data_IF_464408039598
#
_entry.id   IF_464408039598
#
_cell.length_a   1.000
_cell.length_b   1.000
_cell.length_c   1.000
_cell.angle_alpha   90.00
_cell.angle_beta   90.00
_cell.angle_gamma   90.00
#
_symmetry.space_group_name_H-M   'P 1'
#
loop_
_entity.id
_entity.type
_entity.pdbx_description
1 polymer ?
#
# COMPACT_ATOMS: atom_id res chain seq x y z
N UNK A 1 -15.25 27.69 -0.02
CA UNK A 1 -15.67 26.17 0.14
C UNK A 1 -14.94 25.38 -1.32
N UNK A 2 -15.46 26.22 -2.52
CA UNK A 2 -15.05 25.97 -3.72
C UNK A 2 -13.26 25.62 -3.89
N UNK A 3 -13.24 26.26 -3.40
CA UNK A 3 -10.99 26.39 -3.32
C UNK A 3 -10.52 25.31 -2.58
N UNK A 4 -11.52 24.65 -1.80
CA UNK A 4 -11.13 23.48 -1.29
C UNK A 4 -10.85 22.08 -2.24
N UNK A 5 -12.28 22.05 -2.58
CA UNK A 5 -12.59 21.24 -3.45
C UNK A 5 -11.73 21.20 -4.61
N UNK A 6 -11.55 22.25 -5.47
CA UNK A 6 -10.52 22.51 -6.58
C UNK A 6 -9.05 22.29 -6.28
N UNK A 7 -8.69 22.39 -4.65
CA UNK A 7 -7.46 21.90 -4.31
C UNK A 7 -7.24 20.40 -3.95
N UNK A 8 -7.78 20.13 -3.42
CA UNK A 8 -8.22 18.49 -3.37
C UNK A 8 -8.18 17.94 -4.71
N UNK A 9 -8.86 18.21 -6.04
CA UNK A 9 -8.89 17.61 -7.44
C UNK A 9 -7.35 18.28 -7.77
N UNK A 10 -7.25 19.05 -7.63
CA UNK A 10 -5.15 19.64 -8.06
C UNK A 10 -4.53 18.65 -6.82
N UNK A 11 -4.07 18.20 -6.13
CA UNK A 11 -3.52 17.53 -5.44
C UNK A 11 -3.85 16.30 -5.69
N UNK A 12 -4.89 15.39 -5.59
CA UNK A 12 -5.54 14.34 -6.45
C UNK A 12 -4.53 13.96 -7.74
N UNK A 13 -4.55 14.49 -8.81
CA UNK A 13 -3.98 15.14 -10.18
C UNK A 13 -2.33 14.71 -9.84
N UNK A 14 -2.31 15.25 -9.10
CA UNK A 14 -0.26 15.62 -9.02
C UNK A 14 -0.09 13.92 -8.24
N UNK A 15 -0.65 13.62 -7.13
CA UNK A 15 -0.63 12.43 -7.02
C UNK A 15 -0.72 11.32 -8.20
N UNK A 16 -1.73 10.83 -8.50
CA UNK A 16 -2.01 10.21 -9.82
C UNK A 16 -0.67 10.31 -10.69
N UNK A 17 -0.44 11.53 -11.19
CA UNK A 17 0.75 11.43 -12.03
C UNK A 17 2.15 11.18 -11.19
N UNK A 18 2.27 11.22 -10.56
CA UNK A 18 3.42 11.00 -9.95
C UNK A 18 3.39 9.10 -9.70
N UNK A 19 2.16 8.61 -8.79
CA UNK A 19 2.00 7.25 -8.88
C UNK A 19 2.31 6.53 -10.32
N UNK A 20 1.88 7.06 -11.28
CA UNK A 20 1.93 6.93 -12.67
C UNK A 20 3.87 6.99 -12.97
N UNK A 21 4.24 7.87 -12.59
CA UNK A 21 6.09 7.93 -13.05
C UNK A 21 7.03 6.62 -12.36
N UNK A 22 6.26 6.66 -10.95
CA UNK A 22 6.44 5.34 -10.26
C UNK A 22 6.27 4.38 -10.82
N UNK A 23 5.14 3.60 -11.28
CA UNK A 23 4.73 2.70 -11.78
C UNK A 23 5.91 2.35 -12.94
N UNK A 24 5.80 3.26 -14.25
CA UNK A 24 6.56 3.46 -15.21
C UNK A 24 7.76 2.76 -15.05
N UNK A 25 8.71 3.25 -13.59
CA UNK A 25 9.41 3.31 -13.07
C UNK A 25 10.00 1.61 -12.78
N UNK A 26 8.88 1.41 -11.68
CA UNK A 26 9.20 -0.13 -11.89
C UNK A 26 8.77 -1.08 -12.82
N UNK A 27 8.19 -1.00 -14.10
CA UNK A 27 7.99 -1.57 -15.11
C UNK A 27 8.91 -1.78 -15.63
N UNK A 28 9.96 -0.85 -16.03
CA UNK A 28 11.35 -0.30 -16.78
C UNK A 28 12.01 -1.53 -15.93
N UNK A 29 12.23 -1.92 -15.42
CA UNK A 29 13.28 -2.61 -14.63
C UNK A 29 12.60 -4.11 -13.95
N UNK A 30 11.38 -4.12 -14.24
CA UNK A 30 11.44 -5.47 -13.95
C UNK A 30 11.07 -6.53 -15.01
N UNK A 31 11.27 -7.68 -14.46
CA UNK A 31 11.19 -8.83 -16.02
C UNK A 31 9.83 -9.20 -16.23
N UNK A 32 9.71 -9.02 -17.48
CA UNK A 32 8.13 -9.84 -17.68
C UNK A 32 7.75 -11.06 -17.04
N UNK A 33 8.10 -12.09 -16.39
CA UNK A 33 7.34 -12.57 -16.12
C UNK A 33 7.02 -12.17 -14.93
N UNK A 34 7.73 -11.38 -13.95
CA UNK A 34 7.20 -10.43 -12.86
C UNK A 34 6.30 -9.66 -12.82
N UNK A 35 6.55 -8.63 -14.14
CA UNK A 35 5.16 -7.57 -14.24
C UNK A 35 4.23 -8.64 -14.64
N UNK A 36 4.37 -9.81 -14.98
CA UNK A 36 2.71 -10.02 -15.88
C UNK A 36 2.20 -10.74 -14.20
N UNK A 37 2.82 -11.28 -13.30
CA UNK A 37 2.23 -11.60 -11.56
C UNK A 37 1.59 -9.81 -11.25
N UNK A 38 2.41 -9.34 -11.04
CA UNK A 38 2.13 -8.28 -10.76
C UNK A 38 0.94 -7.03 -10.88
N UNK A 39 0.71 -7.64 -12.32
CA UNK A 39 -0.54 -7.18 -13.13
C UNK A 39 -1.62 -7.91 -12.73
N UNK A 40 -1.29 -9.20 -12.05
CA UNK A 40 -2.50 -10.34 -12.21
C UNK A 40 -3.10 -10.62 -10.96
N UNK A 41 -2.28 -9.98 -9.86
CA UNK A 41 -2.04 -10.11 -8.15
C UNK A 41 -3.39 -9.35 -7.63
N UNK A 42 -3.33 -7.73 -8.19
CA UNK A 42 -4.94 -7.08 -7.40
C UNK A 42 -6.19 -7.81 -8.18
N UNK A 43 -6.03 -8.46 -9.35
CA UNK A 43 -6.91 -8.87 -10.08
C UNK A 43 -7.88 -10.28 -9.41
N UNK A 44 -6.46 -11.34 -9.17
CA UNK A 44 -6.77 -12.31 -8.46
C UNK A 44 -7.64 -12.00 -6.63
N UNK A 45 -7.10 -10.88 -5.98
CA UNK A 45 -7.98 -10.47 -4.92
C UNK A 45 -8.74 -10.11 -5.07
N UNK A 46 -9.29 -8.87 -6.12
CA UNK A 46 -10.22 -8.86 -6.20
C UNK A 46 -11.65 -10.13 -7.11
N UNK A 47 -11.21 -11.20 -7.70
CA UNK A 47 -12.17 -11.84 -8.12
C UNK A 47 -12.05 -13.72 -7.34
N UNK A 48 -12.90 -14.24 -6.89
CA UNK A 48 -12.91 -15.20 -6.81
C UNK A 48 -13.88 -16.14 -7.64
N UNK A 49 -13.04 -16.59 -8.72
CA UNK A 49 -13.49 -17.91 -9.97
C UNK A 49 -13.19 -19.18 -9.88
N UNK A 50 -13.73 -20.13 -9.69
CA UNK A 50 -12.69 -21.17 -10.25
C UNK A 50 -11.83 -21.87 -11.46
N UNK A 51 -11.92 -20.71 -12.28
CA UNK A 51 -11.31 -20.62 -13.52
C UNK A 51 -10.13 -20.08 -13.54
N UNK A 52 -9.70 -19.27 -12.07
CA UNK A 52 -9.00 -19.02 -11.84
C UNK A 52 -7.88 -18.99 -10.78
N UNK A 53 -6.35 -18.99 -10.65
CA UNK A 53 -5.79 -19.46 -9.31
C UNK A 53 -6.79 -18.62 -7.83
N UNK A 54 -5.99 -19.37 -6.71
CA UNK A 54 -6.70 -19.27 -5.77
C UNK A 54 -7.80 -18.95 -5.63
N UNK A 55 -8.46 -19.67 -5.88
CA UNK A 55 -10.32 -20.47 -5.91
C UNK A 55 -10.65 -20.49 -4.42
N UNK A 56 -10.98 -19.74 -3.38
CA UNK A 56 -11.95 -20.14 -2.19
C UNK A 56 -12.99 -20.38 -2.24
N UNK A 57 -13.48 -21.84 -2.26
CA UNK A 57 -14.73 -22.66 -2.47
C UNK A 57 -15.56 -22.09 -1.45
N UNK A 58 -15.12 -21.48 -0.45
CA UNK A 58 -16.29 -21.56 0.72
C UNK A 58 -16.39 -20.04 0.97
N UNK A 59 -16.12 -19.32 -0.34
CA UNK A 59 -16.70 -17.41 0.35
C UNK A 59 -17.16 -17.03 -0.21
N UNK A 60 -18.38 -17.64 -0.92
CA UNK A 60 -19.27 -17.04 -1.31
C UNK A 60 -18.78 -15.42 -2.50
N UNK A 61 -19.75 -14.35 -2.02
CA UNK A 61 -19.13 -12.78 -2.58
C UNK A 61 -18.46 -12.29 -1.38
N UNK A 62 -17.66 -12.79 -1.07
CA UNK A 62 -16.81 -12.03 -0.06
C UNK A 62 -15.74 -11.08 -0.41
N UNK A 63 -15.50 -10.97 -1.36
CA UNK A 63 -14.07 -10.78 -2.04
C UNK A 63 -14.30 -9.04 -3.17
N UNK A 64 -13.30 -8.39 -3.42
CA UNK A 64 -13.38 -7.42 -4.11
C UNK A 64 -12.83 -5.98 -3.60
N UNK A 65 -12.17 -5.58 -4.39
CA UNK A 65 -11.35 -4.49 -4.05
C UNK A 65 -11.93 -3.30 -4.91
N UNK A 66 -12.10 -2.16 -3.52
CA UNK A 66 -12.69 -1.42 -4.61
C UNK A 66 -12.62 -0.64 -5.70
N UNK A 67 -13.67 0.05 -6.39
CA UNK A 67 -13.69 0.54 -8.14
C UNK A 67 -11.85 -0.13 -8.51
N UNK A 68 -11.92 -1.10 -8.76
CA UNK A 68 -11.12 -1.84 -9.51
C UNK A 68 -11.17 -2.24 -10.81
N UNK A 69 -12.64 -2.47 -11.16
CA UNK A 69 -13.41 -2.65 -12.47
C UNK A 69 -12.94 -1.34 -13.85
N UNK A 70 -12.95 -0.38 -12.43
CA UNK A 70 -12.59 1.05 -13.43
C UNK A 70 -10.96 1.21 -13.23
N UNK A 71 -10.14 0.34 -13.04
CA UNK A 71 -8.85 0.93 -13.12
C UNK A 71 -7.78 0.01 -14.10
N UNK A 72 -6.45 0.28 -14.68
CA UNK A 72 -6.18 0.44 -15.78
C UNK A 72 -5.53 -1.38 -15.57
N UNK A 73 -6.06 -1.68 -14.60
CA UNK A 73 -5.21 -2.87 -14.16
C UNK A 73 -6.34 -4.05 -14.83
N UNK A 74 -7.49 -3.73 -14.34
CA UNK A 74 -9.02 -4.51 -15.31
C UNK A 74 -9.14 -4.21 -16.35
N UNK A 75 -8.91 -3.05 -17.21
CA UNK A 75 -8.65 -3.07 -18.63
C UNK A 75 -7.52 -3.83 -19.19
N UNK A 76 -6.23 -3.63 -18.73
CA UNK A 76 -5.15 -4.43 -19.41
C UNK A 76 -5.81 -6.10 -18.99
N UNK A 77 -5.97 -6.71 -18.14
CA UNK A 77 -6.62 -8.23 -18.03
C UNK A 77 -7.95 -8.82 -18.43
N UNK A 78 -8.65 -7.54 -18.77
CA UNK A 78 -9.59 -7.84 -19.81
C UNK A 78 -9.43 -7.76 -21.30
N UNK A 79 -8.43 -7.33 -21.67
CA UNK A 79 -8.18 -7.34 -23.22
C UNK A 79 -7.20 -8.70 -23.14
N UNK A 80 -6.60 -9.31 -22.46
CA UNK A 80 -6.15 -10.68 -22.52
C UNK A 80 -6.56 -11.89 -22.28
N UNK A 81 -7.81 -11.65 -21.58
CA UNK A 81 -8.59 -12.87 -21.40
C UNK A 81 -10.18 -12.32 -20.80
N UNK A 82 -10.99 -13.05 -22.06
CA UNK A 82 -12.52 -12.92 -21.74
C UNK A 82 -13.29 -13.51 -21.23
N UNK A 83 -12.66 -14.21 -20.20
CA UNK A 83 -13.32 -14.53 -18.73
C UNK A 83 -13.30 -13.48 -17.71
N UNK A 84 -12.20 -12.95 -17.77
CA UNK A 84 -11.45 -12.09 -17.34
C UNK A 84 -12.34 -10.54 -17.17
N UNK A 85 -12.62 -10.09 -18.53
CA UNK A 85 -13.53 -9.28 -18.72
C UNK A 85 -15.29 -9.47 -18.91
N UNK A 86 -15.71 -10.53 -18.04
CA UNK A 86 -16.73 -10.77 -18.18
C UNK A 86 -16.75 -10.68 -16.18
N UNK A 87 -15.89 -10.87 -15.56
CA UNK A 87 -15.97 -10.79 -14.26
C UNK A 87 -16.08 -9.15 -14.04
N UNK A 88 -15.10 -8.02 -14.77
CA UNK A 88 -14.73 -7.33 -14.56
C UNK A 88 -16.56 -6.01 -15.25
N UNK A 89 -17.38 -6.77 -15.48
CA UNK A 89 -18.50 -6.06 -15.90
C UNK A 89 -19.48 -6.08 -14.80
N UNK A 90 -19.14 -7.00 -14.15
CA UNK A 90 -20.40 -7.13 -12.79
C UNK A 90 -19.65 -6.28 -11.24
N UNK A 91 -20.32 -4.84 -11.25
CA UNK A 91 -19.84 -4.27 -10.23
C UNK A 91 -19.67 -5.14 -8.85
N UNK A 92 -18.98 -4.70 -8.23
CA UNK A 92 -18.59 -5.25 -6.64
C UNK A 92 -19.69 -4.07 -5.67
N UNK A 93 -20.61 -4.70 -5.20
CA UNK A 93 -21.77 -3.29 -4.50
C UNK A 93 -20.29 -3.64 -2.60
N UNK A 94 -20.08 -4.60 -2.74
CA UNK A 94 -19.69 -4.48 -0.68
C UNK A 94 -17.86 -5.34 -1.07
N UNK A 95 -17.15 -4.06 -1.68
CA UNK A 95 -15.82 -4.71 -1.89
C UNK A 95 -15.10 -4.50 -0.11
N UNK A 96 -14.53 -6.18 -0.23
CA UNK A 96 -13.77 -6.30 1.45
C UNK A 96 -12.49 -5.34 1.36
N UNK A 97 -11.59 -5.16 0.13
CA UNK A 97 -10.47 -4.43 0.25
C UNK A 97 -10.85 -3.27 -0.02
N UNK A 98 -10.41 -2.13 0.41
CA UNK A 98 -10.45 -0.34 0.39
C UNK A 98 -9.39 -0.02 -0.55
N UNK A 99 -8.24 -0.63 -0.15
CA UNK A 99 -6.95 -0.21 -1.01
C UNK A 99 -6.24 -1.13 -0.95
N UNK A 100 -5.01 -1.71 -2.30
CA UNK A 100 -4.02 -2.52 -2.59
C UNK A 100 -2.79 -1.36 -2.63
N UNK A 101 -1.58 -1.37 -1.69
CA UNK A 101 -0.67 -0.83 -2.17
C UNK A 101 0.52 -1.12 -2.03
N UNK A 102 1.63 -1.45 -3.58
CA UNK A 102 3.21 -2.43 -2.82
C UNK A 102 3.62 -1.05 -2.18
N UNK A 103 4.89 -1.55 -1.57
CA UNK A 103 5.68 -1.01 -0.39
C UNK A 103 7.06 -1.74 -0.39
N UNK A 104 7.98 -0.77 -0.52
CA UNK A 104 9.31 -1.38 -0.82
C UNK A 104 10.08 -0.88 -1.75
N UNK A 105 10.93 -1.23 -2.12
CA UNK A 105 11.83 -1.16 -3.48
C UNK A 105 11.25 -1.40 -4.71
N UNK A 106 10.23 -1.66 -5.30
CA UNK A 106 9.97 -1.31 -6.51
C UNK A 106 9.46 0.29 -6.81
N UNK A 107 9.75 0.71 -8.07
CA UNK A 107 9.88 1.82 -8.09
C UNK A 107 10.61 2.76 -7.84
N UNK A 108 11.53 2.54 -6.75
CA UNK A 108 12.88 3.04 -6.16
C UNK A 108 13.72 2.87 -6.48
N UNK A 109 15.15 3.84 -6.56
CA UNK A 109 16.33 3.49 -6.77
C UNK A 109 17.15 2.23 -6.03
N UNK A 110 16.47 1.47 -5.62
CA UNK A 110 16.93 0.49 -4.46
C UNK A 110 16.00 -0.72 -5.08
N UNK A 111 15.32 -1.42 -6.32
CA UNK A 111 14.74 -1.83 -6.87
C UNK A 111 16.25 -2.43 -7.91
N UNK A 112 15.59 -3.79 -7.37
CA UNK A 112 16.73 -5.05 -8.04
C UNK A 112 15.69 -6.27 -8.64
N UNK A 113 16.70 -7.17 -9.54
CA UNK A 113 15.81 -8.41 -10.11
C UNK A 113 15.33 -9.42 -8.70
N UNK A 114 16.13 -9.20 -7.89
CA UNK A 114 15.79 -10.21 -6.72
C UNK A 114 14.62 -9.53 -5.59
N UNK A 115 14.32 -8.06 -5.86
CA UNK A 115 12.92 -7.23 -5.22
C UNK A 115 11.59 -8.18 -4.90
N UNK A 116 11.69 -8.11 -3.77
CA UNK A 116 9.91 -8.67 -3.05
C UNK A 116 8.99 -8.00 -3.80
N UNK A 117 8.03 -8.91 -3.76
CA UNK A 117 6.63 -7.99 -3.61
C UNK A 117 5.81 -8.19 -2.51
N UNK A 118 5.84 -6.23 -1.70
CA UNK A 118 5.09 -6.55 -0.46
C UNK A 118 3.85 -5.30 -0.85
N UNK A 119 2.77 -6.20 -0.42
CA UNK A 119 1.77 -5.36 -0.47
C UNK A 119 0.92 -5.31 1.14
N UNK A 120 0.62 -3.89 1.34
CA UNK A 120 -0.65 -3.52 1.74
C UNK A 120 -2.12 -3.71 1.51
N UNK A 121 -2.81 -4.46 2.17
CA UNK A 121 -4.14 -4.79 1.58
C UNK A 121 -4.83 -3.85 3.28
N UNK A 122 -5.63 -2.92 2.63
CA UNK A 122 -6.60 -2.18 3.26
C UNK A 122 -8.10 -2.83 3.51
N UNK A 123 -8.26 -2.92 4.75
CA UNK A 123 -9.42 -3.16 4.98
C UNK A 123 -10.61 -2.31 5.93
N UNK A 124 -11.61 -2.34 6.06
CA UNK A 124 -12.37 -1.86 7.23
C UNK A 124 -12.79 -2.94 7.69
N UNK A 125 -12.04 -3.37 8.87
CA UNK A 125 -12.38 -4.66 9.33
C UNK A 125 -13.96 -4.71 10.50
N UNK A 126 -14.57 -3.49 11.16
CA UNK A 126 -16.06 -3.32 11.17
C UNK A 126 -16.62 -4.10 10.33
N UNK A 127 -16.34 -4.73 8.95
CA UNK A 127 -17.02 -5.15 7.95
C UNK A 127 -16.86 -6.58 7.86
N UNK A 128 -16.20 -7.27 8.47
CA UNK A 128 -16.04 -8.44 8.58
C UNK A 128 -16.26 -8.67 9.66
N UNK A 129 -16.91 -10.40 9.68
CA UNK A 129 -16.99 -11.51 10.63
C UNK A 129 -16.29 -12.66 10.25
N UNK A 130 -15.82 -13.68 11.01
CA UNK A 130 -14.80 -14.46 10.77
C UNK A 130 -14.46 -15.55 9.75
N UNK A 131 -15.77 -15.63 9.31
CA UNK A 131 -15.70 -16.57 7.74
C UNK A 131 -15.47 -15.33 6.85
N UNK A 132 -15.54 -14.24 6.53
CA UNK A 132 -15.24 -13.06 5.62
C UNK A 132 -13.74 -12.87 5.97
N UNK A 133 -13.72 -12.53 7.31
CA UNK A 133 -11.68 -12.56 7.37
C UNK A 133 -11.07 -13.77 6.70
N UNK A 134 -11.51 -14.60 7.57
CA UNK A 134 -10.58 -15.97 7.06
C UNK A 134 -11.10 -16.53 5.61
N UNK A 135 -11.75 -16.11 4.85
CA UNK A 135 -11.85 -16.13 3.49
C UNK A 135 -10.84 -15.48 3.02
N UNK A 136 -10.65 -13.75 2.94
CA UNK A 136 -9.61 -13.22 2.69
C UNK A 136 -8.27 -13.61 2.98
N UNK A 137 -8.30 -14.24 4.39
CA UNK A 137 -6.75 -14.61 4.39
C UNK A 137 -6.27 -16.29 3.59
N UNK A 138 -7.18 -16.44 3.81
CA UNK A 138 -7.06 -18.06 2.66
C UNK A 138 -6.72 -17.53 1.41
N UNK A 139 -7.72 -16.47 1.16
CA UNK A 139 -7.26 -15.93 -0.57
C UNK A 139 -5.67 -15.13 -0.97
N UNK A 140 -5.47 -14.53 -0.06
CA UNK A 140 -4.27 -13.86 0.13
C UNK A 140 -3.09 -14.98 0.23
N UNK A 141 -3.26 -16.09 1.34
CA UNK A 141 -2.04 -17.18 1.19
C UNK A 141 -1.86 -18.09 -0.35
N UNK A 142 -3.16 -18.60 -0.60
CA UNK A 142 -3.16 -19.00 -1.71
C UNK A 142 -2.81 -18.43 -3.33
N UNK A 143 -2.52 -16.95 -2.93
CA UNK A 143 -1.98 -15.86 -4.00
C UNK A 143 -0.73 -16.07 -3.74
N UNK A 144 0.04 -16.15 -2.89
CA UNK A 144 1.19 -16.70 -2.86
C UNK A 144 1.86 -17.95 -2.72
N UNK A 145 1.17 -19.05 -2.26
CA UNK A 145 1.69 -19.92 -2.58
C UNK A 145 1.82 -19.84 -4.43
N UNK A 146 0.70 -19.34 -5.35
CA UNK A 146 0.23 -19.56 -6.09
C UNK A 146 1.71 -18.75 -7.01
N UNK A 147 2.04 -17.32 -6.43
CA UNK A 147 3.14 -16.70 -7.19
C UNK A 147 4.65 -17.31 -6.67
N UNK A 148 4.97 -18.10 -5.98
CA UNK A 148 5.83 -18.70 -5.46
C UNK A 148 6.01 -19.94 -6.65
N UNK A 149 5.23 -20.36 -6.86
CA UNK A 149 4.92 -22.10 -7.44
C UNK A 149 4.47 -21.91 -9.62
N UNK A 150 4.59 -20.75 -9.66
CA UNK A 150 4.71 -20.41 -11.24
C UNK A 150 5.40 -19.40 -11.24
N UNK A 151 5.98 -18.06 -10.65
CA UNK A 151 6.71 -17.73 -11.16
C UNK A 151 7.95 -17.32 -10.35
N UNK A 152 8.07 -17.82 -8.98
CA UNK A 152 10.10 -18.19 -8.18
C UNK A 152 10.09 -16.89 -7.80
N UNK A 153 8.07 -16.11 -7.63
CA UNK A 153 8.23 -14.75 -6.71
C UNK A 153 8.25 -14.97 -5.75
N UNK A 154 8.77 -13.91 -4.56
CA UNK A 154 7.88 -13.59 -2.98
C UNK A 154 7.40 -12.86 -2.87
N UNK A 155 6.12 -13.23 -2.40
CA UNK A 155 4.76 -11.98 -2.70
C UNK A 155 4.65 -12.02 -0.89
N UNK A 156 4.18 -10.68 0.12
CA UNK A 156 4.03 -10.60 1.17
C UNK A 156 3.03 -10.02 1.36
N UNK A 157 1.50 -10.55 1.77
CA UNK A 157 0.40 -8.93 2.13
C UNK A 157 0.40 -9.06 3.68
N UNK A 158 0.43 -8.00 3.90
CA UNK A 158 0.22 -7.29 5.39
C UNK A 158 -0.88 -6.47 5.06
N UNK A 159 -1.90 -7.20 5.78
CA UNK A 159 -3.61 -6.78 6.04
C UNK A 159 -3.48 -5.74 7.33
N UNK A 160 -3.71 -4.69 7.01
CA UNK A 160 -4.07 -3.52 8.11
C UNK A 160 -5.63 -3.16 7.94
N UNK A 161 -5.85 -3.00 9.15
CA UNK A 161 -7.46 -2.10 9.11
C UNK A 161 -7.33 -0.56 9.17
N UNK A 162 -7.96 0.39 8.41
CA UNK A 162 -7.79 1.25 8.23
C UNK A 162 -7.98 2.62 9.50
N UNK A 163 -8.80 1.83 10.13
CA UNK A 163 -8.96 2.26 11.74
C UNK A 163 -8.10 2.51 12.61
N UNK A 164 -7.12 1.07 12.73
CA UNK A 164 -6.15 1.53 13.15
C UNK A 164 -5.02 1.94 13.28
N UNK A 165 -4.43 1.88 11.26
CA UNK A 165 -3.53 2.36 11.19
C UNK A 165 -3.83 4.55 11.60
N UNK A 166 -5.00 4.85 11.60
CA UNK A 166 -4.98 6.55 12.01
C UNK A 166 -4.06 6.33 13.19
N UNK A 167 -3.97 5.29 14.21
CA UNK A 167 -3.00 5.53 15.37
C UNK A 167 -1.70 4.90 15.16
N UNK A 168 -1.42 4.82 14.22
CA UNK A 168 -0.03 3.67 14.22
C UNK A 168 -0.30 2.59 14.58
N UNK A 169 -1.30 1.96 15.16
CA UNK A 169 -1.48 0.55 15.18
C UNK A 169 -1.11 -0.46 14.04
N UNK A 170 -0.34 -1.38 14.40
CA UNK A 170 -0.19 -2.71 13.23
C UNK A 170 -0.30 -3.85 14.22
N UNK A 171 -0.93 -4.67 13.37
CA UNK A 171 -1.27 -5.71 13.71
C UNK A 171 -0.01 -6.75 13.99
N UNK A 172 0.15 -7.10 15.37
CA UNK A 172 1.44 -7.79 16.22
C UNK A 172 1.24 -9.03 15.51
N UNK A 173 2.51 -9.30 14.83
CA UNK A 173 2.43 -10.85 13.88
C UNK A 173 3.59 -11.32 15.65
N UNK A 174 3.42 -12.69 15.41
CA UNK A 174 3.83 -13.44 16.43
C UNK A 174 5.40 -13.49 16.33
N UNK A 175 6.43 -12.53 16.52
CA UNK A 175 7.52 -12.24 16.82
C UNK A 175 7.71 -12.12 18.34
N UNK A 176 8.30 -13.42 18.71
CA UNK A 176 8.93 -13.63 19.65
C UNK A 176 10.22 -12.87 19.33
N UNK A 177 10.92 -11.63 19.30
CA UNK A 177 12.46 -11.07 19.16
C UNK A 177 12.57 -9.57 20.16
N UNK A 178 13.87 -9.89 20.22
CA UNK A 178 14.20 -9.01 21.63
C UNK A 178 14.28 -7.28 20.95
N UNK A 179 14.04 -7.13 19.61
CA UNK A 179 13.77 -5.93 19.33
C UNK A 179 12.18 -5.73 18.50
N UNK A 180 11.95 -4.88 18.92
CA UNK A 180 10.11 -4.45 18.85
C UNK A 180 10.46 -3.55 17.30
N UNK A 181 9.38 -4.46 16.33
CA UNK A 181 9.79 -3.10 15.31
C UNK A 181 9.27 -1.94 15.45
N UNK A 182 9.89 -1.02 14.91
CA UNK A 182 9.24 0.56 14.87
C UNK A 182 8.13 1.12 14.19
N UNK A 183 7.44 0.98 14.88
CA UNK A 183 5.86 0.87 14.16
C UNK A 183 5.53 2.23 13.53
N UNK A 184 6.17 2.93 13.80
CA UNK A 184 6.23 4.51 13.24
C UNK A 184 6.88 4.57 11.92
N UNK A 185 7.82 4.25 11.95
CA UNK A 185 9.14 3.79 10.80
C UNK A 185 8.30 2.79 9.58
N UNK A 186 7.89 1.77 9.95
CA UNK A 186 6.97 1.19 9.05
C UNK A 186 6.19 2.20 8.16
N UNK A 187 5.32 2.58 8.79
CA UNK A 187 4.38 3.96 7.98
C UNK A 187 5.38 4.92 7.47
N UNK A 188 6.43 5.53 7.84
CA UNK A 188 7.05 6.11 6.99
C UNK A 188 7.69 6.01 5.83
N UNK A 189 7.79 4.34 6.06
CA UNK A 189 8.35 3.75 4.53
C UNK A 189 7.36 3.64 3.81
N UNK A 190 6.32 2.90 4.39
CA UNK A 190 5.16 3.24 3.80
C UNK A 190 4.77 4.55 3.14
N UNK A 191 4.92 5.57 3.38
CA UNK A 191 4.39 6.46 2.64
C UNK A 191 5.31 7.41 1.99
N UNK A 192 6.24 7.24 1.81
CA UNK A 192 7.65 7.51 1.71
C UNK A 192 8.07 6.11 -0.11
N UNK A 193 7.16 5.07 0.22
CA UNK A 193 7.87 4.37 -1.00
C UNK A 193 6.82 3.71 -1.35
N UNK A 194 5.55 3.77 -1.19
CA UNK A 194 4.24 2.93 -1.33
C UNK A 194 3.76 3.59 -3.36
N UNK A 195 3.57 2.48 -3.62
CA UNK A 195 2.76 2.53 -4.80
C UNK A 195 1.50 1.88 -4.72
N UNK A 196 0.60 3.38 -5.34
CA UNK A 196 -0.65 2.76 -5.04
C UNK A 196 -1.28 2.03 -6.50
N UNK A 197 -1.71 0.86 -6.64
CA UNK A 197 -2.02 -0.25 -7.58
C UNK A 197 -3.61 -0.10 -7.63
N UNK A 198 -4.36 -0.04 -6.26
CA UNK A 198 -5.81 -0.26 -6.87
C UNK A 198 -6.73 0.25 -5.66
N UNK A 199 -7.58 0.68 -5.84
CA UNK A 199 -8.41 0.84 -4.79
C UNK A 199 -8.54 2.82 -4.33
N UNK A 200 -8.57 2.88 -3.03
CA UNK A 200 -9.05 4.49 -2.50
C UNK A 200 -7.70 5.42 -2.20
N UNK A 201 -7.23 6.41 -2.81
CA UNK A 201 -5.96 7.13 -2.78
C UNK A 201 -5.92 7.44 -1.02
N UNK A 202 -4.86 7.24 -0.36
CA UNK A 202 -4.54 7.78 0.92
C UNK A 202 -4.54 9.38 1.32
N UNK A 203 -5.18 9.93 1.86
CA UNK A 203 -5.08 11.39 2.36
C UNK A 203 -3.81 11.58 2.62
N UNK A 204 -2.99 11.13 2.93
CA UNK A 204 -1.58 11.96 3.33
C UNK A 204 -1.21 11.99 2.13
N UNK A 205 -1.46 11.38 0.56
CA UNK A 205 -0.62 11.90 -0.58
C UNK A 205 -1.05 13.27 -1.19
N UNK A 206 -2.55 13.40 -0.36
CA UNK A 206 -2.98 14.95 -1.15
C UNK A 206 -3.24 16.13 -0.29
N UNK A 207 -3.21 15.92 1.23
CA UNK A 207 -3.04 16.66 2.31
C UNK A 207 -1.48 17.80 2.05
N UNK A 208 -1.91 18.99 1.61
CA UNK A 208 -0.50 19.92 1.98
C UNK A 208 -0.04 19.76 2.73
N UNK A 209 1.33 19.89 2.94
CA UNK A 209 2.12 19.64 4.07
C UNK A 209 2.12 21.02 5.07
N UNK A 210 1.67 22.35 4.86
CA UNK A 210 2.10 23.48 5.18
C UNK A 210 0.24 24.22 5.57
N UNK A 211 -0.03 23.15 5.67
CA UNK A 211 -1.54 23.72 6.80
C UNK A 211 -1.29 23.51 8.32
N UNK A 212 -2.36 24.52 8.87
CA UNK A 212 -1.92 24.15 10.29
C UNK A 212 -3.32 22.96 10.57
N UNK A 213 -3.51 22.86 11.95
CA UNK A 213 -3.74 21.63 12.82
C UNK A 213 -5.47 21.99 12.39
N UNK A 214 -5.71 23.37 12.38
CA UNK A 214 -7.41 23.30 12.11
C UNK A 214 -7.54 23.52 10.73
N UNK A 215 -7.09 23.83 10.14
CA UNK A 215 -7.09 24.41 8.26
C UNK A 215 -6.84 22.26 8.13
N UNK A 216 -6.21 21.82 8.51
CA UNK A 216 -5.90 20.28 8.24
C UNK A 216 -7.38 19.52 8.27
N UNK A 217 -7.29 19.65 9.29
CA UNK A 217 -9.23 19.29 10.09
C UNK A 217 -10.13 19.15 8.98
N UNK A 218 -10.49 20.85 8.63
CA UNK A 218 -11.34 21.28 7.60
C UNK A 218 -11.19 20.44 6.16
N UNK A 219 -9.86 20.12 5.59
CA UNK A 219 -9.35 19.66 4.53
C UNK A 219 -9.78 18.59 4.71
N UNK A 220 -9.45 17.22 5.55
CA UNK A 220 -9.67 15.94 5.84
C UNK A 220 -11.54 15.87 5.54
N UNK A 221 -11.91 16.84 6.45
CA UNK A 221 -13.44 16.56 6.37
C UNK A 221 -14.49 16.14 4.85
N UNK A 222 -13.41 17.66 4.25
CA UNK A 222 -14.18 17.76 2.80
C UNK A 222 -13.74 16.42 2.15
N UNK A 223 -12.41 16.51 1.75
CA UNK A 223 -11.59 14.91 1.13
C UNK A 223 -12.72 13.59 1.67
N UNK A 224 -13.15 13.52 2.65
CA UNK A 224 -13.64 12.30 3.15
C UNK A 224 -14.71 12.14 2.84
N UNK A 225 -16.17 13.18 2.37
CA UNK A 225 -17.08 13.52 1.64
C UNK A 225 -16.87 12.30 0.25
N UNK A 226 -16.07 12.73 -0.01
CA UNK A 226 -15.44 11.84 -1.53
C UNK A 226 -15.29 10.46 -1.00
N UNK A 227 -15.96 9.54 -1.42
CA UNK A 227 -15.56 8.18 -1.20
C UNK A 227 -14.06 7.36 -2.01
N UNK A 228 -13.53 7.90 -2.77
CA UNK A 228 -12.04 7.61 -2.99
C UNK A 228 -10.61 7.81 -2.77
N UNK A 229 -11.04 8.77 -1.51
CA UNK A 229 -9.94 9.10 -0.18
C UNK A 229 -10.02 7.74 0.77
N UNK A 230 -8.92 7.62 1.62
CA UNK A 230 -9.04 6.70 2.95
C UNK A 230 -7.90 7.88 4.03
N UNK A 231 -8.24 7.58 4.70
CA UNK A 231 -7.66 8.09 6.45
C UNK A 231 -6.75 6.92 6.34
N UNK A 232 -5.85 7.15 6.43
CA UNK A 232 -4.36 6.06 7.36
C UNK A 232 -3.58 6.90 8.21
N UNK A 233 -4.24 7.88 8.88
CA UNK A 233 -3.50 8.77 9.92
C UNK A 233 -2.45 9.65 9.06
N UNK A 234 -2.05 10.78 9.84
CA UNK A 234 -0.57 11.58 9.44
C UNK A 234 0.62 10.74 10.42
N UNK A 235 1.76 11.39 10.28
CA UNK A 235 2.84 11.24 10.28
C UNK A 235 3.46 12.41 11.14
N UNK A 236 2.97 12.59 12.68
CA UNK A 236 3.53 13.78 13.16
C UNK A 236 4.87 13.59 13.47
N UNK A 237 5.90 13.45 13.37
CA UNK A 237 7.53 13.85 13.68
C UNK A 237 7.83 12.13 14.30
N UNK A 238 9.03 11.90 14.10
CA UNK A 238 9.48 10.38 14.87
C UNK A 238 9.85 10.55 16.16
N UNK A 239 9.58 9.91 17.17
CA UNK A 239 10.23 9.83 18.32
C UNK A 239 11.46 9.37 18.41
N UNK A 240 12.50 9.96 19.11
CA UNK A 240 13.98 10.09 19.21
C UNK A 240 14.27 8.49 19.51
N UNK A 241 13.31 7.66 20.24
CA UNK A 241 13.40 6.02 20.55
C UNK A 241 12.96 5.15 19.89
N UNK A 242 12.12 5.68 18.73
CA UNK A 242 11.54 5.00 17.71
C UNK A 242 12.74 5.20 16.34
N UNK A 243 13.07 6.32 16.17
CA UNK A 243 14.58 6.40 15.40
C UNK A 243 15.90 5.17 16.08
N UNK A 244 16.40 5.59 17.29
CA UNK A 244 16.99 4.28 17.54
C UNK A 244 17.09 2.99 17.96
N UNK A 245 15.71 2.98 17.44
CA UNK A 245 14.97 1.49 17.26
C UNK A 245 15.26 1.37 15.68
N UNK A 246 14.86 1.65 15.10
CA UNK A 246 14.66 1.71 13.45
C UNK A 246 16.41 1.36 13.27
N UNK A 247 17.64 2.10 13.93
CA UNK A 247 18.73 1.74 13.95
C UNK A 247 19.32 0.72 14.11
N UNK A 248 18.98 0.46 15.08
CA UNK A 248 19.57 -1.05 15.25
C UNK A 248 19.26 -2.27 14.79
N UNK A 249 17.42 -1.81 14.25
CA UNK A 249 17.10 -2.69 13.52
C UNK A 249 18.00 -3.03 12.01
N UNK A 250 18.29 -2.00 11.32
CA UNK A 250 18.95 -2.20 10.48
C UNK A 250 20.12 -2.59 10.59
N UNK A 251 20.92 -2.13 11.69
CA UNK A 251 22.66 -2.73 12.09
C UNK A 251 22.09 -4.60 11.90
N UNK A 252 21.08 -5.09 12.52
CA UNK A 252 20.71 -6.46 12.54
C UNK A 252 20.32 -6.94 11.11
N UNK A 253 20.20 -6.34 10.53
CA UNK A 253 19.78 -6.79 9.05
C UNK A 253 20.62 -6.20 7.89
N UNK A 254 21.30 -5.52 8.48
CA UNK A 254 22.55 -5.34 7.85
C UNK A 254 23.56 -6.77 6.84
N UNK A 255 23.86 -7.31 7.88
CA UNK A 255 24.61 -9.20 7.08
C UNK A 255 23.78 -9.35 6.35
N UNK A 256 22.40 -9.06 5.66
CA UNK A 256 21.55 -9.93 4.83
C UNK A 256 21.83 -9.24 3.97
N UNK A 257 21.46 -7.75 3.93
CA UNK A 257 21.72 -6.86 2.49
C UNK A 257 22.26 -5.45 3.24
N UNK A 258 23.56 -5.10 3.12
CA UNK A 258 24.14 -4.44 4.01
C UNK A 258 23.73 -2.89 3.34
N UNK A 259 23.39 -2.97 1.67
CA UNK A 259 23.38 -2.05 0.57
C UNK A 259 21.98 -0.86 1.58
N UNK A 260 21.00 -2.08 1.22
CA UNK A 260 19.62 -1.20 1.76
C UNK A 260 19.37 -1.06 3.03
N UNK A 261 20.10 -1.66 4.17
CA UNK A 261 20.63 -1.24 5.41
C UNK A 261 20.99 0.04 5.53
N UNK A 262 22.29 0.21 4.91
CA UNK A 262 22.73 1.70 4.89
C UNK A 262 21.59 2.47 4.80
N UNK A 263 21.18 2.64 3.61
CA UNK A 263 20.16 3.74 2.77
C UNK A 263 19.12 3.60 3.84
N UNK A 264 18.37 3.02 4.18
CA UNK A 264 17.03 2.61 5.15
C UNK A 264 17.87 3.47 6.81
N UNK A 265 19.09 3.02 7.00
CA UNK A 265 19.81 3.76 8.28
C UNK A 265 20.17 5.30 8.05
N UNK A 266 20.13 5.96 6.76
CA UNK A 266 20.88 7.21 6.87
C UNK A 266 19.41 8.00 6.81
N UNK A 267 18.50 7.19 5.74
CA UNK A 267 17.06 7.85 5.90
C UNK A 267 16.73 8.26 7.56
N UNK A 268 16.43 6.89 8.30
CA UNK A 268 16.31 6.91 9.79
C UNK A 268 17.02 8.02 10.52
N UNK A 269 18.47 7.86 10.53
CA UNK A 269 19.07 8.54 11.03
C UNK A 269 18.56 10.74 10.56
N UNK A 270 18.24 10.86 9.77
CA UNK A 270 17.94 11.96 9.13
C UNK A 270 17.15 12.84 9.52
N UNK A 271 15.67 11.82 10.47
CA UNK A 271 14.84 12.25 11.34
C UNK A 271 15.16 13.16 12.71
N UNK A 272 16.46 12.60 12.94
CA UNK A 272 17.07 13.80 14.13
C UNK A 272 17.42 14.81 14.45
N UNK A 273 17.91 15.59 12.98
CA UNK A 273 17.69 16.66 12.47
C UNK A 273 16.36 17.50 12.42
N UNK A 274 15.26 16.98 12.53
CA UNK A 274 14.21 17.12 11.94
C UNK A 274 12.74 16.99 12.75
N UNK A 275 13.38 16.83 14.56
CA UNK A 275 12.31 16.45 15.34
C UNK A 275 10.75 17.09 15.33
N UNK A 276 11.07 18.38 14.75
CA UNK A 276 9.40 19.42 15.00
C UNK A 276 8.72 19.73 13.81
N UNK A 277 9.35 19.22 12.42
CA UNK A 277 8.70 19.54 11.61
C UNK A 277 7.58 18.48 10.73
N UNK A 278 6.21 19.03 11.28
CA UNK A 278 4.84 18.80 10.51
C UNK A 278 5.18 18.26 9.04
N UNK A 279 4.93 17.31 8.87
CA UNK A 279 4.83 16.89 7.40
C UNK A 279 6.02 16.91 6.45
N UNK A 280 7.55 17.23 6.95
CA UNK A 280 8.60 16.91 6.05
C UNK A 280 8.62 15.58 5.20
N UNK A 281 7.84 14.11 5.60
CA UNK A 281 8.18 13.07 4.82
C UNK A 281 7.11 13.22 3.54
N UNK A 282 6.05 14.49 3.32
CA UNK A 282 5.83 14.54 1.90
C UNK A 282 6.33 15.31 1.06
N UNK A 283 7.47 16.65 1.48
CA UNK A 283 8.06 17.39 0.94
C UNK A 283 9.21 16.80 0.60
N UNK A 284 10.24 16.52 1.01
CA UNK A 284 11.12 14.91 0.53
C UNK A 284 10.81 14.39 -0.86
N UNK A 285 9.95 14.53 -1.16
CA UNK A 285 9.41 13.69 -2.64
C UNK A 285 8.48 13.80 -3.47
N UNK A 286 7.77 15.14 -2.75
CA UNK A 286 7.22 16.11 -3.58
C UNK A 286 8.01 16.88 -5.13
N UNK A 287 9.63 17.04 -4.40
CA UNK A 287 10.45 17.72 -5.14
C UNK A 287 11.33 17.39 -6.06
N UNK A 288 11.49 15.78 -5.93
CA UNK A 288 12.44 14.94 -6.76
C UNK A 288 11.67 14.33 -8.09
#
# INVERSE_FOLDING_TARGET
MEHIRDAIEKQKKNFILHNIVRLREMIRYLPQKKLDLFREIPFLIHVNSPEFPAYVKSAGDIFGVWNFENSGFAKDISTKNPHAAKLMKMPVNDPAVQAIYHIGSLGTFTQSAKSDFDFWIIIDRSRFDNNRFNALQEKLNLIIIYSRRQYSQEVSFFLHDAHNLINNQFDEGDEDEIITVPKMLIKEEFYRTFIMVSGRIPLWAVIPTDLDDETCMIWKKHALENREFIDLGMLKGIPIDEIQRGLLWQICKAPYDPVKSLIKATVTASYIEFPDKKNQIQGFFVTA
#
